data_IF_366140038869
#
_entry.id   IF_366140038869
#
_cell.length_a   1.000
_cell.length_b   1.000
_cell.length_c   1.000
_cell.angle_alpha   90.00
_cell.angle_beta   90.00
_cell.angle_gamma   90.00
#
_symmetry.space_group_name_H-M   'P 1'
#
loop_
_entity.id
_entity.type
_entity.pdbx_description
1 polymer ?
#
# COMPACT_ATOMS: atom_id res chain seq x y z
N UNK A 1 3.63 19.82 -10.38
CA UNK A 1 1.61 20.53 -10.72
C UNK A 1 1.33 20.38 -12.36
N UNK A 2 0.91 18.75 -12.51
CA UNK A 2 0.13 18.29 -14.03
C UNK A 2 -1.21 17.89 -13.69
N UNK A 3 -0.85 16.52 -12.96
CA UNK A 3 -1.88 15.33 -12.97
C UNK A 3 -3.51 15.81 -12.19
N UNK A 4 -3.33 17.10 -11.79
CA UNK A 4 -4.73 17.62 -11.13
C UNK A 4 -5.67 17.97 -12.52
N UNK A 5 -5.08 18.90 -13.02
CA UNK A 5 -5.11 19.46 -14.18
C UNK A 5 -5.90 18.83 -15.05
N UNK A 6 -4.89 17.73 -15.40
CA UNK A 6 -5.51 16.79 -16.33
C UNK A 6 -7.02 16.05 -16.43
N UNK A 7 -6.84 15.51 -15.06
CA UNK A 7 -7.95 14.80 -14.68
C UNK A 7 -8.92 15.34 -14.35
N UNK A 8 -8.74 16.83 -14.44
CA UNK A 8 -10.30 18.06 -14.45
C UNK A 8 -10.69 17.95 -15.70
N UNK A 9 -9.56 17.77 -16.67
CA UNK A 9 -10.18 18.18 -18.08
C UNK A 9 -10.39 16.66 -19.02
N UNK A 10 -10.48 15.71 -18.28
CA UNK A 10 -10.82 14.64 -18.65
C UNK A 10 -12.10 13.80 -17.87
N UNK A 11 -12.56 14.94 -17.04
CA UNK A 11 -13.76 14.35 -16.16
C UNK A 11 -13.60 13.26 -14.69
N UNK A 12 -12.28 12.72 -15.00
CA UNK A 12 -11.96 11.73 -13.86
C UNK A 12 -12.41 12.40 -12.33
N UNK A 13 -12.08 13.66 -12.53
CA UNK A 13 -12.43 14.18 -10.94
C UNK A 13 -13.91 14.29 -10.91
N UNK A 14 -14.80 13.52 -10.39
CA UNK A 14 -15.95 13.88 -10.31
C UNK A 14 -16.10 15.00 -9.00
N UNK A 15 -16.73 16.06 -9.49
CA UNK A 15 -16.47 17.44 -8.44
C UNK A 15 -18.11 16.96 -8.18
N UNK A 16 -18.19 16.58 -6.60
CA UNK A 16 -19.18 16.52 -6.39
C UNK A 16 -20.12 17.79 -5.78
N UNK A 17 -21.26 18.02 -6.49
CA UNK A 17 -21.90 19.16 -6.41
C UNK A 17 -22.73 19.28 -5.20
N UNK A 18 -22.31 20.22 -4.25
CA UNK A 18 -23.28 20.78 -3.36
C UNK A 18 -24.63 21.17 -3.27
N UNK A 19 -25.59 20.33 -4.04
CA UNK A 19 -26.99 20.85 -3.91
C UNK A 19 -27.21 21.72 -2.70
N UNK A 20 -28.09 22.26 -2.48
CA UNK A 20 -28.83 22.78 -1.49
C UNK A 20 -30.06 21.54 -0.97
N UNK A 21 -30.32 21.46 0.39
CA UNK A 21 -31.22 20.07 1.19
C UNK A 21 -32.47 20.26 0.34
N UNK A 22 -33.15 19.05 -0.13
CA UNK A 22 -34.34 18.72 0.02
C UNK A 22 -34.20 17.19 -0.09
N UNK A 23 -35.28 16.72 0.32
CA UNK A 23 -35.75 15.59 1.26
C UNK A 23 -35.35 14.17 0.55
N UNK A 24 -35.02 13.34 1.41
CA UNK A 24 -35.05 11.86 1.35
C UNK A 24 -35.21 11.07 -0.05
N UNK A 25 -33.82 10.83 -0.30
CA UNK A 25 -33.87 9.09 -0.60
C UNK A 25 -32.45 8.36 -0.40
N UNK A 26 -32.59 8.04 1.32
CA UNK A 26 -31.21 7.60 2.12
C UNK A 26 -30.23 7.09 1.35
N UNK A 27 -29.37 7.46 0.92
CA UNK A 27 -28.29 6.76 0.19
C UNK A 27 -27.39 6.27 1.52
N UNK A 28 -27.64 5.11 2.35
CA UNK A 28 -26.88 4.65 2.99
C UNK A 28 -25.21 4.94 2.26
N UNK A 29 -24.39 5.68 3.19
CA UNK A 29 -22.94 5.72 2.71
C UNK A 29 -22.51 4.40 3.32
N UNK A 30 -22.00 3.93 2.17
CA UNK A 30 -21.65 2.01 2.69
C UNK A 30 -20.81 2.81 3.22
N UNK A 31 -20.71 2.81 4.96
CA UNK A 31 -19.76 2.80 6.18
C UNK A 31 -18.96 1.17 5.77
N UNK A 32 -17.64 1.88 5.49
CA UNK A 32 -16.60 0.98 4.64
C UNK A 32 -16.78 0.18 6.10
N UNK A 33 -16.16 -1.29 5.87
CA UNK A 33 -15.94 -2.20 6.90
C UNK A 33 -14.83 -2.02 7.91
N UNK A 34 -13.79 -1.31 7.45
CA UNK A 34 -12.51 -1.34 7.63
C UNK A 34 -12.17 -0.67 8.72
N UNK A 35 -12.23 -0.29 9.89
CA UNK A 35 -11.41 1.30 10.41
C UNK A 35 -9.94 1.43 9.88
N UNK A 36 -9.28 0.56 9.59
CA UNK A 36 -7.78 0.55 9.11
C UNK A 36 -7.76 -0.21 8.21
N UNK A 37 -6.44 0.62 7.19
CA UNK A 37 -5.99 -0.08 5.43
C UNK A 37 -4.34 -0.57 5.88
N UNK A 38 -3.73 -1.60 5.62
CA UNK A 38 -2.35 -1.28 5.31
C UNK A 38 -2.23 -1.32 3.82
N UNK A 39 -1.77 -0.37 3.41
CA UNK A 39 -1.70 0.08 1.88
C UNK A 39 -0.07 -0.51 1.56
N UNK A 40 0.28 -1.28 1.21
CA UNK A 40 1.78 -2.01 0.89
C UNK A 40 2.00 -1.48 -0.95
N UNK A 41 2.45 -1.20 -1.21
CA UNK A 41 2.92 -0.71 -2.44
C UNK A 41 4.27 -1.91 -2.74
N UNK A 42 4.78 -2.43 -3.70
CA UNK A 42 6.12 -3.36 -4.13
C UNK A 42 6.90 -2.87 -5.12
N UNK A 43 7.98 -2.31 -4.74
CA UNK A 43 9.17 -2.47 -6.33
C UNK A 43 10.02 -3.64 -6.45
N UNK A 44 9.77 -4.27 -7.75
CA UNK A 44 10.52 -5.41 -8.03
C UNK A 44 11.66 -5.54 -9.05
N UNK A 45 12.69 -5.60 -9.04
CA UNK A 45 13.49 -6.02 -10.06
C UNK A 45 12.73 -6.37 -11.58
N UNK A 46 12.86 -5.02 -12.58
CA UNK A 46 12.52 -5.63 -13.79
C UNK A 46 13.59 -4.90 -14.80
N UNK A 47 13.40 -5.62 -15.92
CA UNK A 47 14.17 -5.75 -17.40
C UNK A 47 13.06 -5.65 -18.38
N UNK A 48 13.48 -4.69 -19.68
CA UNK A 48 13.06 -4.34 -21.00
C UNK A 48 13.60 -5.15 -22.20
N UNK A 49 14.27 -6.69 -21.86
CA UNK A 49 14.95 -7.49 -22.88
C UNK A 49 13.99 -8.69 -23.89
N UNK A 50 12.54 -8.49 -23.18
CA UNK A 50 11.79 -9.31 -24.00
C UNK A 50 12.34 -10.77 -23.46
N UNK A 51 12.71 -10.91 -22.38
CA UNK A 51 13.00 -11.99 -21.47
C UNK A 51 12.02 -12.14 -20.47
N UNK A 52 10.96 -12.92 -20.84
CA UNK A 52 9.75 -13.18 -19.73
C UNK A 52 10.30 -14.05 -18.93
N UNK A 53 11.50 -14.97 -18.46
CA UNK A 53 12.46 -15.61 -17.35
C UNK A 53 13.07 -15.42 -16.22
N UNK A 54 13.25 -14.30 -15.88
CA UNK A 54 14.13 -13.54 -14.79
C UNK A 54 13.24 -12.96 -14.06
N UNK A 55 13.13 -14.26 -12.79
CA UNK A 55 12.98 -13.92 -11.74
C UNK A 55 12.47 -12.30 -10.75
N UNK A 56 11.47 -11.85 -10.60
CA UNK A 56 11.23 -10.58 -9.84
C UNK A 56 11.40 -11.17 -8.44
N UNK A 57 12.33 -10.00 -7.79
CA UNK A 57 12.80 -9.92 -6.63
C UNK A 57 11.93 -8.31 -6.15
N UNK A 58 11.71 -8.52 -5.17
CA UNK A 58 11.60 -7.17 -4.38
C UNK A 58 12.75 -6.13 -4.11
N UNK A 59 12.69 -5.28 -4.28
CA UNK A 59 13.80 -4.18 -4.04
C UNK A 59 13.79 -3.47 -3.15
N UNK A 60 12.23 -2.90 -3.14
CA UNK A 60 12.00 -1.38 -2.21
C UNK A 60 10.15 -2.01 -1.51
N UNK A 61 9.95 -1.96 -0.07
CA UNK A 61 8.85 -2.05 0.82
C UNK A 61 8.14 -1.50 1.71
N UNK A 62 7.39 -0.50 0.74
CA UNK A 62 6.35 0.47 1.35
C UNK A 62 5.46 -0.10 2.17
N UNK A 63 4.98 0.58 3.50
CA UNK A 63 3.49 0.08 3.52
C UNK A 63 3.09 1.30 4.28
N UNK A 64 1.81 1.65 4.90
CA UNK A 64 1.65 2.41 5.59
C UNK A 64 -0.13 1.98 6.29
N UNK A 65 -0.19 2.38 7.34
CA UNK A 65 -1.69 2.35 8.14
C UNK A 65 -2.26 3.35 8.17
N UNK A 66 -3.50 3.16 7.15
CA UNK A 66 -4.76 4.47 6.27
C UNK A 66 -5.48 4.37 7.54
N UNK A 67 -6.12 5.29 8.13
CA UNK A 67 -7.16 5.77 8.76
C UNK A 67 -8.37 5.61 7.94
N UNK A 68 -9.68 5.09 7.69
CA UNK A 68 -10.35 5.43 7.19
C UNK A 68 -11.64 6.10 7.10
N UNK A 69 -11.67 6.10 8.35
CA UNK A 69 -12.44 7.61 8.86
C UNK A 69 -12.16 9.10 9.45
N UNK A 70 -10.45 9.12 9.26
CA UNK A 70 -10.10 10.69 8.85
C UNK A 70 -9.35 10.71 7.41
N UNK A 71 -8.73 9.50 6.97
CA UNK A 71 -8.24 9.44 5.76
C UNK A 71 -6.58 9.82 5.81
N UNK A 72 -6.17 9.73 7.20
CA UNK A 72 -4.60 10.21 7.45
C UNK A 72 -3.89 8.70 7.58
N UNK A 73 -3.03 9.29 7.15
CA UNK A 73 -1.72 8.26 7.27
C UNK A 73 -0.85 7.99 9.00
N UNK A 74 -1.31 7.29 9.53
CA UNK A 74 -0.66 6.67 11.08
C UNK A 74 0.41 6.39 11.74
N UNK A 75 0.83 5.43 10.16
CA UNK A 75 1.75 4.69 10.82
C UNK A 75 2.65 4.29 9.19
N UNK A 76 3.99 4.29 9.47
CA UNK A 76 4.90 4.32 8.08
C UNK A 76 6.19 2.97 8.43
N UNK A 77 5.59 2.24 7.31
CA UNK A 77 7.23 1.28 7.47
C UNK A 77 7.68 1.43 5.95
N UNK A 78 9.02 1.34 6.03
CA UNK A 78 9.63 1.30 5.05
C UNK A 78 11.18 0.81 4.89
N UNK A 79 11.58 0.07 3.83
CA UNK A 79 12.54 -0.55 3.61
C UNK A 79 13.40 -0.80 1.99
N UNK A 80 14.22 -0.49 1.53
CA UNK A 80 15.21 -1.01 0.84
C UNK A 80 15.63 -2.31 1.29
N UNK A 81 15.28 -3.47 -0.01
CA UNK A 81 15.59 -4.88 -0.04
C UNK A 81 16.74 -5.38 -0.82
N UNK A 82 17.61 -5.92 -0.61
CA UNK A 82 18.37 -6.57 -1.30
C UNK A 82 18.33 -7.74 -1.94
N UNK A 83 18.44 -8.32 -3.54
CA UNK A 83 18.31 -9.02 -4.26
C UNK A 83 19.22 -9.69 -4.27
N UNK A 84 19.17 -10.97 -4.01
CA UNK A 84 20.05 -12.21 -3.74
C UNK A 84 20.27 -12.59 -5.52
N UNK A 85 19.53 -13.46 -6.02
CA UNK A 85 19.51 -13.69 -7.37
C UNK A 85 20.01 -12.81 -8.45
N UNK A 86 19.66 -11.58 -8.45
CA UNK A 86 20.16 -10.71 -9.28
C UNK A 86 20.44 -9.31 -9.13
N UNK A 87 21.24 -9.19 -8.10
CA UNK A 87 21.75 -8.16 -7.22
C UNK A 87 22.14 -6.72 -8.10
N UNK A 88 22.19 -6.62 -9.31
CA UNK A 88 22.66 -5.35 -10.41
C UNK A 88 20.84 -5.42 -10.48
N UNK A 89 20.74 -4.40 -10.05
CA UNK A 89 19.53 -3.39 -11.44
C UNK A 89 19.80 -3.09 -12.51
N UNK A 90 18.82 -3.25 -13.65
CA UNK A 90 18.99 -2.77 -14.82
C UNK A 90 18.83 -1.23 -14.96
N UNK A 91 19.31 -0.59 -15.75
CA UNK A 91 18.99 0.74 -16.35
C UNK A 91 17.46 0.48 -16.40
N UNK A 92 16.84 0.11 -17.02
CA UNK A 92 15.12 0.27 -17.19
C UNK A 92 14.63 0.53 -15.89
N UNK A 93 14.89 -0.28 -14.89
CA UNK A 93 14.36 -0.76 -13.25
C UNK A 93 14.41 0.13 -12.61
N UNK A 94 16.01 0.84 -13.10
CA UNK A 94 16.46 2.16 -11.76
C UNK A 94 15.82 3.17 -12.61
N UNK A 95 15.52 3.22 -13.74
CA UNK A 95 14.91 4.58 -14.40
C UNK A 95 13.05 4.70 -14.21
N UNK A 96 12.65 3.58 -14.11
CA UNK A 96 11.23 3.68 -13.59
C UNK A 96 11.02 3.55 -12.56
N UNK A 97 11.66 2.87 -11.47
CA UNK A 97 11.07 2.88 -9.97
C UNK A 97 11.98 4.21 -9.32
N UNK A 98 12.90 4.72 -10.04
CA UNK A 98 13.87 5.92 -9.81
C UNK A 98 14.96 5.29 -8.17
N UNK A 99 14.88 4.04 -8.01
CA UNK A 99 15.74 3.75 -7.12
C UNK A 99 17.39 3.25 -7.66
N UNK A 100 18.01 3.81 -6.73
CA UNK A 100 19.65 4.03 -7.34
C UNK A 100 20.14 1.70 -6.62
N UNK A 101 21.58 1.89 -7.34
CA UNK A 101 22.19 0.81 -7.02
C UNK A 101 22.66 0.71 -5.41
N UNK A 102 22.93 1.58 -5.21
CA UNK A 102 23.63 1.77 -3.74
C UNK A 102 22.55 1.86 -3.04
N UNK A 103 21.45 2.10 -3.04
CA UNK A 103 20.06 1.92 -2.03
C UNK A 103 19.58 0.14 -1.87
N UNK A 104 19.67 -0.55 -2.75
CA UNK A 104 19.46 -2.25 -2.46
C UNK A 104 20.42 -2.73 -2.16
N UNK A 105 21.78 -2.25 -2.49
CA UNK A 105 23.37 -2.44 -1.71
C UNK A 105 23.57 -2.20 -0.54
N UNK A 106 22.92 -1.34 0.43
CA UNK A 106 22.73 -0.88 1.48
C UNK A 106 21.47 -1.80 2.27
N UNK A 107 20.34 -1.78 1.51
CA UNK A 107 19.45 -2.95 2.04
C UNK A 107 19.33 -4.00 2.50
N UNK A 108 18.35 -4.23 3.28
CA UNK A 108 18.38 -5.62 4.41
C UNK A 108 17.59 -6.87 2.91
N UNK A 109 18.19 -8.15 3.49
CA UNK A 109 17.81 -8.82 2.56
C UNK A 109 16.29 -9.11 3.12
N UNK A 110 16.02 -10.15 2.26
CA UNK A 110 13.71 -9.89 2.18
C UNK A 110 13.44 -10.47 3.60
N UNK A 111 14.31 -11.68 3.89
CA UNK A 111 13.89 -12.49 5.31
C UNK A 111 13.99 -11.50 6.49
N UNK A 112 14.60 -10.63 6.23
CA UNK A 112 15.09 -9.71 7.55
C UNK A 112 14.21 -8.26 7.53
N UNK A 113 14.00 -7.79 6.50
CA UNK A 113 12.81 -7.42 6.14
C UNK A 113 11.46 -7.87 6.25
N UNK A 114 10.77 -9.25 5.81
CA UNK A 114 9.83 -9.45 6.73
C UNK A 114 9.43 -9.59 8.38
N UNK A 115 10.84 -9.65 8.75
CA UNK A 115 10.78 -9.68 10.23
C UNK A 115 10.66 -8.01 10.65
N UNK A 116 11.07 -7.16 10.09
CA UNK A 116 11.03 -5.84 10.59
C UNK A 116 9.57 -5.43 10.69
N UNK A 117 9.28 -5.93 9.35
CA UNK A 117 7.86 -5.95 8.95
C UNK A 117 6.86 -6.19 9.66
N UNK A 118 7.04 -7.62 10.08
CA UNK A 118 6.24 -8.64 11.36
C UNK A 118 6.17 -7.40 12.65
N UNK A 119 7.47 -6.79 12.97
CA UNK A 119 7.23 -6.32 13.89
C UNK A 119 6.62 -4.63 14.34
N UNK A 120 6.87 -4.29 13.08
CA UNK A 120 5.82 -3.30 12.98
C UNK A 120 4.46 -3.47 13.09
N UNK A 121 3.90 -4.42 12.26
CA UNK A 121 2.55 -5.09 12.53
C UNK A 121 1.79 -5.00 14.07
N UNK A 122 2.91 -5.72 14.78
CA UNK A 122 2.80 -6.10 16.67
C UNK A 122 2.65 -5.02 16.94
N UNK A 123 3.13 -4.09 16.85
CA UNK A 123 3.28 -2.78 17.55
C UNK A 123 1.73 -2.04 17.12
N UNK A 124 1.21 -1.77 16.13
CA UNK A 124 -0.02 -1.21 15.31
C UNK A 124 -1.36 -2.12 16.12
N UNK A 125 -0.80 -3.17 16.12
CA UNK A 125 -1.83 -4.04 16.75
C UNK A 125 -2.39 -3.96 18.13
N UNK A 126 -0.67 -3.59 18.60
CA UNK A 126 -1.09 -3.35 20.26
C UNK A 126 -1.82 -1.90 20.64
N UNK A 127 -1.36 -1.04 19.75
CA UNK A 127 -1.29 0.07 19.74
C UNK A 127 -3.10 0.67 19.21
N UNK A 128 -3.35 0.25 18.09
CA UNK A 128 -4.83 0.79 17.98
C UNK A 128 -5.47 -0.46 18.13
N UNK A 129 -5.26 -1.52 18.74
CA UNK A 129 -6.30 -2.39 19.16
C UNK A 129 -7.04 -3.20 17.48
N UNK A 130 -6.14 -3.48 16.90
CA UNK A 130 -6.66 -4.05 15.11
C UNK A 130 -6.74 -5.68 15.41
N UNK A 131 -7.86 -5.97 14.53
CA UNK A 131 -7.96 -7.58 14.22
C UNK A 131 -7.72 -7.58 12.68
N UNK A 132 -6.37 -8.30 11.78
CA UNK A 132 -7.18 -9.03 10.83
C UNK A 132 -8.28 -9.77 10.66
N UNK A 133 -8.95 -9.27 9.25
CA UNK A 133 -10.31 -10.60 9.35
C UNK A 133 -9.56 -12.12 8.15
N UNK A 134 -8.61 -12.65 8.95
CA UNK A 134 -8.13 -13.60 8.76
C UNK A 134 -9.08 -14.91 9.28
N UNK A 135 -10.71 -15.12 8.36
CA UNK A 135 -11.40 -16.36 8.79
C UNK A 135 -11.98 -16.17 10.32
N UNK A 136 -12.49 -15.33 10.52
CA UNK A 136 -13.53 -15.57 12.20
C UNK A 136 -14.82 -15.63 12.35
N UNK A 137 -15.45 -16.14 12.71
CA UNK A 137 -16.75 -16.68 13.48
C UNK A 137 -16.72 -16.13 14.65
N UNK A 138 -17.74 -15.30 14.88
CA UNK A 138 -18.03 -14.29 16.72
C UNK A 138 -17.10 -13.09 16.64
N UNK A 139 -17.02 -12.07 15.74
CA UNK A 139 -17.11 -10.99 16.42
C UNK A 139 -18.05 -10.35 16.83
N UNK A 140 -18.08 -10.71 18.59
CA UNK A 140 -19.01 -10.35 19.54
C UNK A 140 -18.50 -9.14 20.52
N UNK A 141 -16.99 -8.92 20.43
CA UNK A 141 -16.49 -7.73 21.13
C UNK A 141 -16.27 -6.32 20.62
N UNK A 142 -17.12 -5.53 21.71
CA UNK A 142 -17.34 -4.23 21.13
C UNK A 142 -16.16 -3.18 21.26
N UNK A 143 -14.59 -3.13 21.26
CA UNK A 143 -14.00 -2.60 21.15
C UNK A 143 -12.30 -2.80 19.99
N UNK A 144 -12.75 -3.80 19.08
CA UNK A 144 -12.13 -3.96 17.91
C UNK A 144 -12.05 -3.45 17.11
N UNK A 145 -11.01 -2.85 15.69
CA UNK A 145 -11.45 -2.54 15.18
C UNK A 145 -10.70 -3.00 14.13
N UNK A 146 -11.70 -3.24 12.63
CA UNK A 146 -11.28 -4.21 11.32
C UNK A 146 -10.30 -3.42 10.64
N UNK A 147 -8.95 -4.28 10.12
CA UNK A 147 -8.28 -4.19 9.50
C UNK A 147 -7.86 -4.97 8.32
N UNK A 148 -7.50 -4.39 7.08
CA UNK A 148 -7.22 -5.23 6.19
C UNK A 148 -6.08 -4.49 5.24
N UNK A 149 -5.22 -6.09 4.61
CA UNK A 149 -4.05 -5.19 3.93
C UNK A 149 -4.77 -5.45 2.24
N UNK A 150 -4.16 -3.91 1.34
CA UNK A 150 -4.82 -3.85 0.61
C UNK A 150 -3.24 -3.29 -0.24
N UNK A 151 -2.83 -4.29 -1.27
CA UNK A 151 -1.86 -3.48 -2.34
C UNK A 151 -2.43 -3.50 -3.72
N UNK A 152 -2.00 -2.67 -4.56
CA UNK A 152 -1.97 -2.64 -6.22
C UNK A 152 -0.77 -3.53 -6.91
N UNK A 153 -1.51 -4.37 -8.01
CA UNK A 153 -0.62 -4.91 -8.70
C UNK A 153 -0.66 -3.69 -9.93
N UNK A 154 0.49 -2.85 -9.94
CA UNK A 154 0.37 -1.87 -11.43
C UNK A 154 0.56 -3.48 -12.36
N UNK A 155 0.09 -3.76 -13.59
CA UNK A 155 0.09 -4.38 -14.49
C UNK A 155 1.18 -3.91 -14.98
N UNK A 156 2.63 -4.20 -15.03
CA UNK A 156 3.60 -4.18 -15.88
C UNK A 156 3.98 -5.09 -17.18
#
# INVERSE_FOLDING_TARGET
MATKNLARQLGLIRRKSIAPANESLGRRKLKQLFDYLIVIDFESTCWNDGKHHQTQEIIEFPAVLLNTSTGEIESEFHAYVQPQEHPVLSEFCMKLTGIKQAQVEEGVPLKICLSQFCKWIQKIQQQKKIIFATGVSDLSTSEVKLCAFVTWSDFL
#
